data_IF_290956532894
#
_entry.id   IF_290956532894
#
_cell.length_a   1.000
_cell.length_b   1.000
_cell.length_c   1.000
_cell.angle_alpha   90.00
_cell.angle_beta   90.00
_cell.angle_gamma   90.00
#
_symmetry.space_group_name_H-M   'P 1'
#
loop_
_entity.id
_entity.type
_entity.pdbx_description
1 polymer ?
#
# COMPACT_ATOMS: atom_id res chain seq x y z
N UNK A 1 9.39 4.73 52.32
CA UNK A 1 8.60 5.79 51.82
C UNK A 1 9.50 6.23 50.31
N UNK A 2 10.36 5.28 49.66
CA UNK A 2 10.96 5.60 48.03
C UNK A 2 10.39 4.35 47.31
N UNK A 3 10.30 2.91 47.88
CA UNK A 3 9.95 1.84 47.67
C UNK A 3 8.19 1.74 46.82
N UNK A 4 7.20 2.82 47.31
CA UNK A 4 5.66 2.63 47.10
C UNK A 4 6.04 3.39 46.06
N UNK A 5 6.62 4.83 45.48
CA UNK A 5 6.36 5.94 44.67
C UNK A 5 7.40 4.99 43.08
N UNK A 6 8.48 3.96 43.74
CA UNK A 6 8.78 3.28 42.39
C UNK A 6 7.48 2.14 41.70
N UNK A 7 6.77 1.84 42.52
CA UNK A 7 5.91 0.72 42.11
C UNK A 7 4.74 1.32 41.68
N UNK A 8 4.34 2.88 41.93
CA UNK A 8 3.11 3.58 41.34
C UNK A 8 3.63 4.07 40.18
N UNK A 9 4.88 4.36 40.02
CA UNK A 9 5.67 4.91 38.62
C UNK A 9 5.78 3.95 37.63
N UNK A 10 6.04 2.18 38.22
CA UNK A 10 5.96 1.46 36.95
C UNK A 10 4.24 0.80 37.20
N UNK A 11 3.16 0.69 37.81
CA UNK A 11 1.58 0.72 37.33
C UNK A 11 1.09 2.14 36.06
N UNK A 12 1.85 2.61 36.31
CA UNK A 12 1.49 3.48 35.14
C UNK A 12 1.42 4.22 34.27
N UNK A 13 2.59 3.03 33.89
CA UNK A 13 3.06 3.10 32.22
C UNK A 13 2.95 1.96 31.63
N UNK A 14 1.67 0.91 32.12
CA UNK A 14 1.74 -0.33 31.45
C UNK A 14 -0.10 -0.67 31.25
N UNK A 15 -0.90 1.08 30.71
CA UNK A 15 -1.86 0.64 30.28
C UNK A 15 -1.67 0.72 28.47
N UNK A 16 -1.05 0.53 28.16
CA UNK A 16 -1.11 0.93 26.06
C UNK A 16 -2.21 -0.76 26.37
N UNK A 17 -3.30 -0.25 25.81
CA UNK A 17 -4.36 -1.21 25.66
C UNK A 17 -3.52 -1.97 24.40
N UNK A 18 -3.26 -3.69 25.07
CA UNK A 18 -2.78 -4.62 24.06
C UNK A 18 -4.10 -5.26 22.90
N UNK A 19 -3.65 -4.38 21.28
CA UNK A 19 -4.33 -4.41 20.66
C UNK A 19 -3.62 -5.67 20.26
N UNK A 20 -4.80 -6.89 19.86
CA UNK A 20 -4.62 -7.92 19.45
C UNK A 20 -3.55 -8.22 18.49
N UNK A 21 -2.64 -9.13 18.46
CA UNK A 21 -1.47 -8.92 17.12
C UNK A 21 -1.91 -9.30 15.91
N UNK A 22 -3.49 -10.28 16.07
CA UNK A 22 -3.80 -10.74 15.19
C UNK A 22 -4.71 -9.88 14.20
N UNK A 23 -5.53 -8.58 14.62
CA UNK A 23 -5.88 -7.07 14.01
C UNK A 23 -4.71 -6.78 13.75
N UNK A 24 -3.64 -6.41 14.56
CA UNK A 24 -2.75 -5.25 14.02
C UNK A 24 -1.86 -6.13 12.65
N UNK A 25 -1.36 -7.48 12.49
CA UNK A 25 -1.20 -8.03 11.20
C UNK A 25 -2.48 -8.02 10.44
N UNK A 26 -3.83 -7.37 10.51
CA UNK A 26 -4.71 -7.49 9.60
C UNK A 26 -4.53 -6.09 8.70
N UNK A 27 -4.69 -5.03 9.72
CA UNK A 27 -4.83 -3.51 9.36
C UNK A 27 -3.42 -3.25 8.56
N UNK A 28 -2.07 -3.85 8.98
CA UNK A 28 -1.03 -3.66 8.36
C UNK A 28 -1.20 -4.29 7.06
N UNK A 29 -1.76 -5.52 6.92
CA UNK A 29 -1.74 -6.24 5.12
C UNK A 29 -3.06 -6.06 4.69
N UNK A 30 -3.83 -5.32 4.84
CA UNK A 30 -5.01 -4.80 3.95
C UNK A 30 -4.29 -3.94 2.83
N UNK A 31 -3.53 -2.72 3.29
CA UNK A 31 -3.39 -1.86 2.65
C UNK A 31 -2.27 -2.25 1.86
N UNK A 32 -0.96 -3.17 2.17
CA UNK A 32 -0.49 -4.32 1.26
C UNK A 32 -1.13 -5.12 -0.19
N UNK A 33 -1.95 -5.82 0.43
CA UNK A 33 -2.83 -6.23 -0.08
C UNK A 33 -3.33 -5.25 -2.29
N UNK A 34 -4.06 -4.30 -1.13
CA UNK A 34 -4.46 -3.18 -1.93
C UNK A 34 -3.51 -2.86 -3.03
N UNK A 35 -2.05 -2.55 -2.39
CA UNK A 35 -1.42 -1.76 -3.40
C UNK A 35 -0.98 -2.94 -4.40
N UNK A 36 -0.90 -3.84 -4.63
CA UNK A 36 -0.56 -4.75 -5.03
C UNK A 36 -1.80 -5.10 -6.25
N UNK A 37 -2.87 -5.37 -5.72
CA UNK A 37 -4.00 -5.18 -6.61
C UNK A 37 -4.10 -4.36 -7.58
N UNK A 38 -3.61 -3.19 -6.90
CA UNK A 38 -3.84 -1.96 -7.64
C UNK A 38 -3.22 -1.87 -8.72
N UNK A 39 -1.87 -2.25 -8.43
CA UNK A 39 -0.90 -2.34 -9.56
C UNK A 39 -1.18 -3.31 -10.66
N UNK A 40 -1.23 -4.52 -10.26
CA UNK A 40 -1.94 -6.19 -11.09
C UNK A 40 -3.35 -5.31 -11.97
N UNK A 41 -4.29 -4.91 -11.26
CA UNK A 41 -5.36 -3.88 -11.98
C UNK A 41 -5.26 -3.67 -12.96
N UNK A 42 -4.38 -2.37 -12.98
CA UNK A 42 -4.21 -1.64 -13.77
C UNK A 42 -3.16 -2.14 -15.35
N UNK A 43 -2.61 -2.90 -15.09
CA UNK A 43 -1.80 -3.73 -16.29
C UNK A 43 -3.12 -4.28 -16.96
N UNK A 44 -4.55 -5.03 -16.67
CA UNK A 44 -5.65 -5.17 -17.67
C UNK A 44 -6.42 -3.89 -17.91
N UNK A 45 -6.06 -2.95 -17.32
CA UNK A 45 -7.01 -1.90 -18.23
C UNK A 45 -6.34 -1.15 -19.07
N UNK A 46 -4.80 -1.64 -19.26
CA UNK A 46 -3.95 -0.49 -19.84
C UNK A 46 -4.71 -0.64 -21.32
N UNK A 47 -5.58 -1.48 -21.69
CA UNK A 47 -6.43 -0.90 -23.26
C UNK A 47 -7.32 -0.51 -23.73
N UNK A 48 -8.05 0.31 -22.06
CA UNK A 48 -8.83 1.00 -21.95
C UNK A 48 -8.96 2.19 -21.85
N UNK A 49 -7.16 2.45 -21.04
CA UNK A 49 -6.72 3.66 -20.83
C UNK A 49 -6.24 4.21 -22.21
N UNK A 50 -5.55 3.30 -23.21
CA UNK A 50 -5.10 3.48 -24.60
C UNK A 50 -6.59 4.22 -25.15
N UNK A 51 -7.71 3.25 -25.43
CA UNK A 51 -8.68 3.75 -25.71
C UNK A 51 -9.04 5.00 -25.40
N UNK A 52 -9.26 5.27 -24.01
CA UNK A 52 -10.58 6.40 -23.35
C UNK A 52 -9.04 7.59 -23.86
N UNK A 53 -7.43 7.88 -24.12
CA UNK A 53 -6.72 8.99 -23.89
C UNK A 53 -6.42 9.16 -25.59
N UNK A 54 -6.72 8.06 -26.53
CA UNK A 54 -6.53 7.78 -27.76
C UNK A 54 -5.15 8.18 -28.54
N UNK A 55 -4.58 7.23 -27.28
CA UNK A 55 -3.03 6.84 -26.92
C UNK A 55 -2.78 5.67 -27.73
N UNK A 56 -1.44 5.76 -28.05
CA UNK A 56 -0.77 4.36 -28.76
C UNK A 56 -0.65 2.75 -27.18
N UNK A 57 -0.96 2.08 -27.30
CA UNK A 57 -0.59 0.87 -26.18
C UNK A 57 0.97 1.26 -25.46
N UNK A 58 1.98 1.71 -26.94
CA UNK A 58 3.53 1.91 -25.81
C UNK A 58 2.74 3.24 -24.77
N UNK A 59 2.25 4.15 -26.01
CA UNK A 59 2.22 5.39 -24.32
C UNK A 59 1.44 5.32 -23.06
N UNK A 60 0.65 4.18 -23.08
CA UNK A 60 -0.37 3.67 -22.44
C UNK A 60 0.83 2.80 -21.76
N UNK A 61 1.59 2.27 -21.87
CA UNK A 61 2.14 1.57 -21.15
C UNK A 61 3.58 1.95 -20.01
N UNK A 62 3.34 3.51 -20.67
CA UNK A 62 4.44 4.64 -19.74
C UNK A 62 3.74 4.56 -18.72
N UNK A 63 2.30 4.74 -18.17
CA UNK A 63 1.20 4.75 -16.69
C UNK A 63 1.87 3.84 -15.86
N UNK A 64 1.99 2.68 -16.19
CA UNK A 64 2.54 1.46 -15.71
C UNK A 64 3.73 1.39 -15.07
N UNK A 65 5.11 1.51 -16.39
CA UNK A 65 6.42 1.64 -16.09
C UNK A 65 6.67 2.81 -15.17
N UNK A 66 6.08 3.56 -15.21
CA UNK A 66 6.32 5.60 -14.37
C UNK A 66 6.01 4.62 -12.94
N UNK A 67 4.84 4.02 -12.42
CA UNK A 67 4.82 3.38 -11.24
C UNK A 67 5.75 2.41 -10.83
N UNK A 68 6.06 1.60 -11.27
CA UNK A 68 7.26 0.45 -11.18
C UNK A 68 8.54 0.97 -11.16
N UNK A 69 8.81 2.36 -11.57
CA UNK A 69 10.16 2.65 -11.49
C UNK A 69 9.99 3.54 -10.03
N UNK A 70 8.88 4.38 -9.85
CA UNK A 70 8.84 4.84 -9.01
C UNK A 70 8.99 4.11 -7.24
N UNK A 71 8.30 3.19 -7.42
CA UNK A 71 8.46 1.85 -6.64
C UNK A 71 9.93 1.56 -6.19
N UNK A 72 10.41 1.18 -7.24
CA UNK A 72 12.10 0.71 -7.63
C UNK A 72 12.76 1.85 -6.68
N UNK A 73 13.05 3.12 -7.19
CA UNK A 73 13.61 4.12 -6.44
C UNK A 73 13.13 4.32 -4.94
N UNK A 74 12.11 3.88 -4.45
CA UNK A 74 11.65 4.77 -3.32
C UNK A 74 12.09 3.13 -2.12
N UNK A 75 12.16 1.53 -2.96
CA UNK A 75 12.63 0.29 -2.28
C UNK A 75 14.11 0.95 -1.29
N UNK A 76 14.81 0.94 -1.59
CA UNK A 76 16.56 1.07 -0.77
C UNK A 76 16.25 2.17 0.14
N UNK A 77 15.46 3.38 0.07
CA UNK A 77 15.14 4.27 0.69
C UNK A 77 14.45 4.18 1.81
N UNK A 78 13.70 3.15 1.82
CA UNK A 78 12.64 2.33 3.09
C UNK A 78 13.28 2.32 4.02
N UNK A 79 14.19 1.71 4.21
CA UNK A 79 15.10 1.17 5.76
C UNK A 79 15.39 2.56 6.18
N UNK A 80 15.94 3.32 5.83
CA UNK A 80 16.57 4.51 6.26
C UNK A 80 15.20 5.61 7.08
N UNK A 81 14.07 5.95 5.77
CA UNK A 81 13.16 6.66 6.23
C UNK A 81 12.38 6.11 7.23
N UNK A 82 12.20 4.86 7.69
CA UNK A 82 11.97 3.78 8.48
C UNK A 82 11.95 4.26 9.78
N UNK A 83 13.86 4.47 10.10
CA UNK A 83 14.58 4.77 10.90
C UNK A 83 14.34 6.25 11.35
N UNK A 84 14.24 7.16 10.59
CA UNK A 84 13.55 8.31 11.17
C UNK A 84 12.69 9.10 11.68
N UNK A 85 11.60 8.26 10.96
CA UNK A 85 10.35 8.46 11.21
C UNK A 85 9.49 7.55 12.18
N UNK A 86 10.13 6.34 12.19
CA UNK A 86 9.76 5.66 12.70
C UNK A 86 8.50 4.31 12.06
N UNK A 87 8.66 3.09 11.85
CA UNK A 87 7.95 2.25 11.19
C UNK A 87 6.50 2.94 10.88
N UNK A 88 5.74 3.03 11.91
CA UNK A 88 4.16 2.87 12.16
C UNK A 88 4.27 4.39 11.48
N UNK A 89 4.52 5.26 11.88
CA UNK A 89 4.47 6.85 11.11
C UNK A 89 4.42 7.09 9.96
N UNK A 90 6.02 6.37 9.37
CA UNK A 90 6.11 6.63 8.11
C UNK A 90 4.96 5.46 7.23
N UNK A 91 4.78 4.11 7.52
CA UNK A 91 3.81 3.42 6.77
C UNK A 91 2.26 4.09 6.42
N UNK A 92 1.91 4.96 7.85
CA UNK A 92 0.61 5.86 7.57
C UNK A 92 0.92 7.00 6.61
N UNK A 93 2.38 7.23 6.85
CA UNK A 93 2.26 8.26 5.32
C UNK A 93 2.27 7.71 4.15
N UNK A 94 3.18 6.51 3.57
CA UNK A 94 3.19 6.10 2.47
C UNK A 94 1.74 6.08 2.26
N UNK A 95 0.88 5.26 2.87
CA UNK A 95 -0.71 5.01 2.50
C UNK A 95 -1.35 6.33 2.23
N UNK A 96 -0.96 7.21 3.10
CA UNK A 96 -1.93 8.55 2.66
C UNK A 96 -1.34 8.98 1.38
N UNK A 97 -0.01 9.07 0.50
CA UNK A 97 0.51 9.20 -0.28
C UNK A 97 0.08 8.47 -1.47
N UNK A 98 -0.26 6.80 -1.43
CA UNK A 98 -0.52 6.38 -2.08
C UNK A 98 -1.86 6.90 -2.38
N UNK A 99 -3.17 6.85 -1.37
CA UNK A 99 -4.43 7.44 -1.82
C UNK A 99 -4.46 8.89 -2.40
N UNK A 100 -3.48 9.75 -2.22
CA UNK A 100 -3.46 10.95 -2.51
C UNK A 100 -3.48 10.57 -4.05
N UNK A 101 -2.15 9.83 -4.72
CA UNK A 101 -1.79 9.74 -5.40
C UNK A 101 -3.46 8.95 -6.64
N UNK A 102 -4.20 7.89 -5.78
CA UNK A 102 -5.17 7.69 -6.52
C UNK A 102 -6.29 8.47 -6.80
N UNK A 103 -6.25 9.18 -5.97
CA UNK A 103 -6.83 10.54 -6.36
C UNK A 103 -7.22 11.35 -7.17
N UNK A 104 -5.59 11.35 -8.01
CA UNK A 104 -5.07 12.11 -8.62
C UNK A 104 -4.82 11.51 -9.58
N UNK A 105 -5.52 10.09 -9.79
CA UNK A 105 -5.30 9.39 -11.24
C UNK A 105 -6.71 9.38 -11.64
N UNK A 106 -7.61 9.66 -10.20
CA UNK A 106 -9.36 9.64 -10.63
C UNK A 106 -9.64 11.33 -11.64
N UNK A 107 -8.66 12.21 -11.45
CA UNK A 107 -8.74 13.76 -12.07
C UNK A 107 -7.98 14.12 -13.62
N UNK A 108 -7.25 12.73 -13.58
CA UNK A 108 -6.44 12.48 -15.03
C UNK A 108 -7.13 12.89 -15.74
N UNK A 109 -7.08 13.95 -16.88
CA UNK A 109 -7.52 14.62 -18.36
C UNK A 109 -6.59 14.10 -19.79
N UNK A 110 -5.78 14.04 -18.97
CA UNK A 110 -4.33 13.67 -19.66
C UNK A 110 -3.31 12.61 -19.59
N UNK A 111 -2.91 11.91 -20.59
CA UNK A 111 -1.79 10.79 -20.38
C UNK A 111 -1.11 11.19 -19.40
N UNK A 112 -0.23 12.60 -19.31
CA UNK A 112 0.52 12.55 -18.84
C UNK A 112 0.41 13.16 -17.56
N UNK A 113 -0.82 13.76 -17.13
CA UNK A 113 -1.35 14.00 -15.66
C UNK A 113 -1.52 12.59 -15.07
N UNK A 114 -2.15 11.65 -16.08
CA UNK A 114 -2.13 10.48 -15.42
C UNK A 114 -0.89 9.86 -15.17
N UNK A 115 0.28 9.46 -16.05
CA UNK A 115 1.42 9.48 -15.28
C UNK A 115 2.64 10.25 -14.04
N UNK A 116 2.23 11.38 -13.51
CA UNK A 116 2.49 12.16 -13.20
C UNK A 116 1.37 11.37 -11.49
N UNK A 117 0.32 11.48 -11.74
CA UNK A 117 -0.69 10.69 -10.96
C UNK A 117 0.24 9.66 -10.02
N UNK A 118 0.73 8.85 -11.12
CA UNK A 118 1.08 7.65 -11.03
C UNK A 118 2.52 7.47 -10.11
N UNK A 119 3.19 8.36 -10.82
CA UNK A 119 4.81 8.48 -10.26
C UNK A 119 4.39 8.58 -8.25
N UNK A 120 3.78 9.35 -8.14
CA UNK A 120 3.03 10.00 -6.49
C UNK A 120 2.47 8.71 -6.02
N UNK A 121 1.66 7.68 -6.82
CA UNK A 121 0.86 6.59 -6.64
C UNK A 121 2.10 5.74 -5.88
N UNK A 122 3.10 5.46 -6.93
CA UNK A 122 4.72 4.61 -6.46
C UNK A 122 5.38 5.17 -5.57
N UNK A 123 5.86 6.36 -5.10
CA UNK A 123 6.40 6.91 -4.59
C UNK A 123 5.49 6.38 -3.02
N UNK A 124 4.45 6.29 -2.83
CA UNK A 124 3.97 5.73 -1.68
C UNK A 124 3.99 4.11 -1.97
N UNK A 125 3.17 3.47 -2.89
CA UNK A 125 3.51 1.90 -2.93
C UNK A 125 4.49 1.48 -2.18
N UNK A 126 6.04 2.18 -3.20
CA UNK A 126 6.99 1.42 -2.79
C UNK A 126 7.68 1.14 -2.05
N UNK A 127 7.32 1.99 -0.75
CA UNK A 127 7.31 1.56 0.64
C UNK A 127 6.70 0.85 1.88
N UNK A 128 5.17 0.47 1.03
CA UNK A 128 4.54 -0.33 1.84
C UNK A 128 4.41 -1.47 1.88
N UNK A 129 5.08 -2.62 0.97
CA UNK A 129 5.66 -3.85 0.90
C UNK A 129 7.02 -4.16 2.07
N UNK A 130 7.85 -3.21 1.95
CA UNK A 130 8.70 -3.68 3.06
C UNK A 130 8.59 -3.29 4.51
N UNK A 131 7.79 -2.29 4.56
CA UNK A 131 7.42 -1.83 5.78
C UNK A 131 6.39 -2.76 6.80
N UNK A 132 5.28 -3.30 5.50
CA UNK A 132 4.70 -4.06 5.99
C UNK A 132 4.94 -5.22 6.46
N UNK A 133 5.94 -6.00 6.20
CA UNK A 133 7.11 -7.38 6.06
C UNK A 133 7.84 -6.93 7.50
N UNK A 134 8.23 -5.79 7.26
CA UNK A 134 8.92 -5.37 9.25
C UNK A 134 8.37 -5.32 10.13
N UNK A 135 7.01 -4.61 9.98
CA UNK A 135 6.27 -4.47 11.25
C UNK A 135 5.49 -5.67 11.39
N UNK A 136 5.55 -6.70 10.27
CA UNK A 136 4.43 -7.84 10.82
C UNK A 136 5.71 -8.82 11.48
N UNK A 137 7.12 -9.01 11.41
CA UNK A 137 8.22 -9.61 12.41
C UNK A 137 8.33 -9.02 13.52
N UNK A 138 8.12 -7.68 13.89
CA UNK A 138 7.88 -7.08 14.97
C UNK A 138 6.57 -7.23 15.83
N UNK A 139 5.60 -7.75 15.44
CA UNK A 139 4.50 -8.32 15.56
C UNK A 139 4.14 -9.62 16.41
N UNK A 140 4.96 -10.42 15.57
CA UNK A 140 5.34 -11.94 15.74
C UNK A 140 6.71 -12.07 16.11
N UNK A 141 7.15 -11.96 16.78
CA UNK A 141 8.67 -12.18 17.12
C UNK A 141 9.30 -13.82 17.31
N UNK A 142 8.11 -14.24 18.31
CA UNK A 142 8.61 -15.68 18.29
C UNK A 142 8.17 -16.88 17.03
N UNK A 143 7.23 -16.23 16.17
CA UNK A 143 6.87 -16.88 15.15
C UNK A 143 7.35 -16.18 13.91
N UNK A 144 8.33 -15.71 13.56
CA UNK A 144 8.72 -15.13 12.05
C UNK A 144 7.92 -15.55 10.80
N UNK A 145 7.92 -17.15 11.10
CA UNK A 145 7.97 -18.07 10.17
C UNK A 145 6.37 -17.56 9.60
N UNK A 146 5.40 -17.65 10.99
CA UNK A 146 3.86 -17.38 10.51
C UNK A 146 3.93 -16.32 9.96
N UNK A 147 4.50 -15.24 10.45
CA UNK A 147 4.70 -13.67 10.44
C UNK A 147 4.89 -13.69 8.54
N UNK A 148 5.88 -14.23 8.26
CA UNK A 148 6.65 -14.35 6.47
C UNK A 148 5.49 -14.92 6.31
N UNK A 149 5.10 -16.20 6.50
CA UNK A 149 3.66 -16.96 5.85
C UNK A 149 2.35 -16.21 5.38
N UNK A 150 1.90 -15.67 6.23
CA UNK A 150 1.27 -14.52 5.92
C UNK A 150 1.46 -13.68 4.97
N UNK A 151 2.43 -13.16 4.86
CA UNK A 151 2.64 -11.90 4.46
C UNK A 151 2.68 -12.41 2.63
N UNK A 152 3.56 -13.76 2.23
CA UNK A 152 4.14 -14.23 1.37
C UNK A 152 2.47 -14.82 1.18
N UNK A 153 1.28 -15.49 1.53
CA UNK A 153 0.05 -15.77 1.04
C UNK A 153 -0.55 -14.43 0.36
N UNK A 154 -0.70 -13.27 1.17
CA UNK A 154 -0.98 -12.11 1.14
C UNK A 154 -0.29 -11.64 -0.41
N UNK A 155 0.85 -11.69 -0.95
CA UNK A 155 1.81 -11.11 -2.12
C UNK A 155 1.18 -11.91 -2.94
N UNK A 156 0.92 -13.23 -2.85
CA UNK A 156 0.79 -14.46 -4.43
C UNK A 156 -0.88 -14.34 -4.52
N UNK A 157 -1.43 -13.70 -3.29
CA UNK A 157 -3.04 -13.50 -3.93
C UNK A 157 -3.65 -12.35 -4.37
N UNK A 158 -2.59 -11.28 -4.21
CA UNK A 158 -3.22 -9.62 -5.09
C UNK A 158 -2.64 -9.95 -6.56
N UNK A 159 -1.88 -10.32 -6.95
CA UNK A 159 -1.53 -10.12 -8.50
C UNK A 159 -2.63 -11.26 -8.90
N UNK A 160 -2.87 -12.40 -8.35
CA UNK A 160 -4.24 -13.60 -8.78
C UNK A 160 -5.66 -12.33 -8.57
N UNK A 161 -5.85 -11.56 -7.92
CA UNK A 161 -7.28 -11.16 -7.75
C UNK A 161 -7.05 -9.82 -8.29
N UNK A 162 -5.81 -8.96 -8.91
CA UNK A 162 -5.75 -7.96 -9.72
C UNK A 162 -6.59 -8.12 -10.84
N UNK A 163 -6.55 -8.86 -11.92
CA UNK A 163 -6.69 -9.05 -13.03
C UNK A 163 -8.17 -9.41 -12.96
N UNK A 164 -8.69 -10.38 -11.88
CA UNK A 164 -10.32 -10.53 -12.03
C UNK A 164 -10.84 -9.33 -11.59
N UNK A 165 -10.63 -8.10 -10.26
CA UNK A 165 -11.15 -6.98 -10.03
C UNK A 165 -10.90 -6.36 -11.10
N UNK A 166 -9.60 -5.71 -11.86
CA UNK A 166 -9.54 -5.14 -13.13
C UNK A 166 -10.55 -5.29 -13.87
N UNK A 167 -10.62 -6.41 -14.74
CA UNK A 167 -11.21 -6.86 -15.45
C UNK A 167 -12.57 -6.22 -15.44
N UNK A 168 -13.11 -7.13 -14.13
CA UNK A 168 -14.83 -6.97 -13.98
C UNK A 168 -15.24 -5.33 -14.01
N UNK A 169 -14.31 -4.31 -12.84
CA UNK A 169 -14.54 -2.96 -13.03
C UNK A 169 -14.61 -2.39 -14.43
N UNK A 170 -13.19 -2.72 -14.97
CA UNK A 170 -12.90 -1.98 -16.64
C UNK A 170 -14.86 -2.61 -17.20
N UNK A 171 -15.01 -4.00 -17.78
CA UNK A 171 -15.99 -4.46 -18.15
C UNK A 171 -17.18 -3.49 -18.06
N UNK A 172 -17.68 -3.32 -16.40
CA UNK A 172 -18.74 -3.13 -16.45
C UNK A 172 -19.15 -1.23 -16.19
N UNK A 173 -18.27 -0.95 -15.69
CA UNK A 173 -18.18 0.05 -15.19
C UNK A 173 -16.66 1.42 -16.09
N UNK A 174 -15.92 1.59 -15.54
CA UNK A 174 -14.95 2.19 -15.78
C UNK A 174 -13.62 1.76 -15.31
N UNK A 175 -12.42 2.24 -16.24
CA UNK A 175 -11.09 1.95 -16.07
C UNK A 175 -11.08 2.64 -14.42
N UNK A 176 -11.38 4.22 -14.29
CA UNK A 176 -11.33 4.79 -12.99
C UNK A 176 -11.70 3.92 -11.27
N UNK A 177 -12.65 3.27 -11.59
CA UNK A 177 -13.15 2.79 -10.25
C UNK A 177 -11.89 1.61 -9.99
N UNK A 178 -10.96 1.29 -10.78
CA UNK A 178 -10.05 0.34 -9.88
C UNK A 178 -9.29 1.23 -9.15
N UNK A 179 -9.39 2.80 -9.39
CA UNK A 179 -8.13 3.76 -8.89
C UNK A 179 -9.79 3.80 -7.39
N UNK A 180 -10.65 4.07 -7.84
CA UNK A 180 -11.51 4.56 -6.31
C UNK A 180 -11.74 3.45 -4.81
N UNK A 181 -11.74 2.23 -5.66
CA UNK A 181 -11.79 1.00 -4.72
C UNK A 181 -10.61 1.07 -3.52
N UNK A 182 -9.68 1.72 -4.47
CA UNK A 182 -8.45 1.47 -3.42
C UNK A 182 -8.86 2.83 -2.14
N UNK A 183 -9.30 3.91 -2.46
CA UNK A 183 -8.90 4.95 -1.24
C UNK A 183 -9.83 4.77 0.06
N UNK A 184 -11.53 3.89 -0.26
CA UNK A 184 -11.84 3.75 0.59
C UNK A 184 -11.33 2.62 1.65
N UNK A 185 -10.66 1.85 0.82
CA UNK A 185 -9.87 0.79 1.79
C UNK A 185 -8.81 0.54 2.32
N UNK A 186 -8.28 1.78 1.81
CA UNK A 186 -6.88 2.48 2.85
C UNK A 186 -6.97 3.05 3.49
N UNK A 187 -8.06 4.10 3.65
CA UNK A 187 -8.55 4.95 5.16
C UNK A 187 -9.17 3.84 6.17
N UNK A 188 -9.94 2.73 5.81
CA UNK A 188 -9.93 2.20 6.77
C UNK A 188 -8.71 1.37 7.77
N UNK A 189 -7.79 1.61 7.19
CA UNK A 189 -6.70 0.63 7.86
C UNK A 189 -5.79 1.38 8.21
#
# INVERSE_FOLDING_TARGET
MKTSEITEIEETTVTKKQVNPYIQAMVILLPSILALVASSATNVCQPNIAGYFGATQYEANSVITSYIIANGIMLPTTGYLAKLFGKKQFFLYCIIVFCIGAGLCLLAKDLHMLIMARIFQGIGGGCILPLCQAMLLDIFPDKKGFAMALYGVAAMFAPLAGPFFGGYLTDNWSWQWVFIVNIPLCLIS
#
